data_IF_280069441100
#
_entry.id   IF_280069441100
#
_cell.length_a   1.000
_cell.length_b   1.000
_cell.length_c   1.000
_cell.angle_alpha   90.00
_cell.angle_beta   90.00
_cell.angle_gamma   90.00
#
_symmetry.space_group_name_H-M   'P 1'
#
loop_
_entity.id
_entity.type
_entity.pdbx_description
1 polymer ?
#
# COMPACT_ATOMS: atom_id res chain seq x y z
N UNK A 1 10.36 19.48 -19.12
CA UNK A 1 10.09 18.77 -20.39
C UNK A 1 9.45 17.28 -20.20
N UNK A 2 8.31 17.37 -20.58
CA UNK A 2 7.54 15.97 -20.60
C UNK A 2 8.07 15.01 -21.25
N UNK A 3 8.33 13.84 -20.25
CA UNK A 3 9.31 12.59 -20.63
C UNK A 3 7.26 11.74 -20.57
N UNK A 4 7.48 11.47 -21.53
CA UNK A 4 5.92 10.79 -22.03
C UNK A 4 6.39 9.11 -22.64
N UNK A 5 6.80 8.47 -21.02
CA UNK A 5 6.88 6.89 -21.62
C UNK A 5 5.96 6.18 -22.27
N UNK A 6 6.30 5.26 -23.12
CA UNK A 6 4.83 4.63 -23.97
C UNK A 6 4.79 3.85 -22.34
N UNK A 7 3.01 3.39 -22.69
CA UNK A 7 2.44 2.19 -21.81
C UNK A 7 3.14 1.15 -21.85
N UNK A 8 3.94 0.45 -20.53
CA UNK A 8 4.72 -1.00 -20.69
C UNK A 8 3.55 -1.68 -21.38
N UNK A 9 4.26 -2.62 -21.78
CA UNK A 9 3.99 -3.97 -22.13
C UNK A 9 3.33 -4.89 -20.96
N UNK A 10 2.53 -6.02 -21.68
CA UNK A 10 1.70 -7.20 -20.39
C UNK A 10 3.32 -7.43 -19.72
N UNK A 11 4.08 -7.99 -20.35
CA UNK A 11 5.19 -8.28 -19.94
C UNK A 11 5.97 -7.38 -18.89
N UNK A 12 5.96 -6.07 -19.01
CA UNK A 12 6.95 -5.24 -18.40
C UNK A 12 6.06 -5.04 -17.02
N UNK A 13 4.48 -5.39 -17.07
CA UNK A 13 3.83 -4.63 -15.83
C UNK A 13 3.31 -5.58 -14.95
N UNK A 14 3.42 -4.29 -13.56
CA UNK A 14 3.19 -5.57 -12.27
C UNK A 14 1.51 -5.77 -12.21
N UNK A 15 0.58 -4.68 -12.51
CA UNK A 15 -0.67 -4.42 -12.38
C UNK A 15 -1.14 -4.24 -14.05
N UNK A 16 -1.92 -5.03 -14.28
CA UNK A 16 -2.71 -4.83 -15.43
C UNK A 16 -4.70 -4.74 -15.41
N UNK A 17 -5.25 -3.85 -15.23
CA UNK A 17 -6.58 -3.85 -15.55
C UNK A 17 -6.98 -3.95 -16.96
N UNK A 18 -8.09 -4.35 -17.34
CA UNK A 18 -8.86 -4.96 -18.61
C UNK A 18 -10.22 -4.50 -18.42
N UNK A 19 -11.15 -3.83 -19.08
CA UNK A 19 -12.67 -3.70 -19.45
C UNK A 19 -12.51 -3.54 -18.11
N UNK A 20 -11.71 -3.02 -16.90
CA UNK A 20 -12.07 -3.04 -15.36
C UNK A 20 -13.08 -1.99 -15.14
N UNK A 21 -14.60 -2.70 -14.46
CA UNK A 21 -15.45 -1.55 -13.74
C UNK A 21 -15.38 -2.16 -12.24
N UNK A 22 -15.69 -1.17 -11.69
CA UNK A 22 -16.35 -1.38 -10.67
C UNK A 22 -17.70 -0.56 -9.93
N UNK A 23 -18.29 -0.97 -8.74
CA UNK A 23 -19.20 -0.18 -8.64
C UNK A 23 -19.41 -0.53 -6.77
N UNK A 24 -19.91 1.03 -6.43
CA UNK A 24 -20.51 0.87 -5.14
C UNK A 24 -22.30 0.83 -4.77
N UNK A 25 -22.70 -0.63 -4.84
CA UNK A 25 -24.10 -0.45 -5.17
C UNK A 25 -24.44 -0.50 -5.97
N UNK A 26 -25.06 0.84 -6.75
CA UNK A 26 -25.76 1.08 -8.07
C UNK A 26 -24.62 2.11 -8.59
N UNK A 27 -24.12 2.84 -7.48
CA UNK A 27 -23.24 4.01 -8.19
C UNK A 27 -21.60 3.22 -9.12
N UNK A 28 -22.14 3.42 -10.59
CA UNK A 28 -20.47 3.11 -11.17
C UNK A 28 -19.72 3.87 -11.45
N UNK A 29 -18.36 3.22 -9.97
CA UNK A 29 -17.28 4.47 -9.63
C UNK A 29 -16.32 4.24 -10.58
N UNK A 30 -15.66 3.29 -11.00
CA UNK A 30 -14.79 3.11 -12.28
C UNK A 30 -15.25 2.53 -13.85
N UNK A 31 -15.43 2.68 -14.24
CA UNK A 31 -15.69 2.70 -15.56
C UNK A 31 -15.35 2.12 -16.96
N UNK A 32 -14.51 0.58 -17.04
CA UNK A 32 -14.13 0.30 -18.74
C UNK A 32 -12.58 0.86 -18.66
N UNK A 33 -12.13 0.47 -17.29
CA UNK A 33 -10.57 0.73 -17.24
C UNK A 33 -9.53 0.09 -18.21
N UNK A 34 -8.86 0.83 -18.83
CA UNK A 34 -7.97 0.13 -19.78
C UNK A 34 -6.71 0.39 -19.25
N UNK A 35 -5.57 -0.38 -17.96
CA UNK A 35 -4.38 0.51 -17.33
C UNK A 35 -3.43 -0.93 -17.34
N UNK A 36 -2.29 -0.61 -17.42
CA UNK A 36 -0.76 -1.02 -17.35
C UNK A 36 0.30 -0.59 -16.22
N UNK A 37 0.30 -0.88 -14.97
CA UNK A 37 1.30 -0.19 -14.19
C UNK A 37 2.85 -1.26 -14.07
N UNK A 38 3.83 -0.35 -14.95
CA UNK A 38 5.26 -1.35 -14.90
C UNK A 38 5.77 -1.58 -13.70
N UNK A 39 6.60 -2.72 -13.50
CA UNK A 39 7.01 -3.27 -12.67
C UNK A 39 8.31 -2.19 -12.37
N UNK A 40 8.84 -2.25 -10.95
CA UNK A 40 9.82 -1.50 -11.03
C UNK A 40 9.99 -0.07 -10.74
N UNK A 41 8.66 0.31 -11.17
CA UNK A 41 8.84 1.97 -11.31
C UNK A 41 7.81 2.46 -10.42
N UNK A 42 7.72 4.19 -10.01
CA UNK A 42 6.88 5.04 -9.38
C UNK A 42 5.73 5.33 -10.60
N UNK A 43 4.40 4.97 -10.37
CA UNK A 43 3.73 5.14 -11.55
C UNK A 43 2.30 6.39 -10.28
N UNK A 44 2.65 7.60 -11.18
CA UNK A 44 1.24 8.45 -10.06
C UNK A 44 0.26 8.42 -11.25
N UNK A 45 -1.09 8.81 -10.11
CA UNK A 45 -2.47 8.93 -10.57
C UNK A 45 -2.63 10.60 -10.45
N UNK A 46 -2.98 10.99 -11.15
CA UNK A 46 -3.10 12.88 -11.36
C UNK A 46 -4.80 13.25 -12.21
N UNK A 47 -5.72 13.36 -11.30
CA UNK A 47 -7.18 14.07 -11.28
C UNK A 47 -7.91 14.97 -10.30
N UNK A 48 -8.68 15.05 -10.84
CA UNK A 48 -9.51 15.80 -9.48
C UNK A 48 -9.90 14.88 -8.14
N UNK A 49 -10.64 15.80 -6.99
CA UNK A 49 -10.98 15.03 -6.11
C UNK A 49 -12.41 14.23 -6.78
N UNK A 50 -12.43 12.83 -5.88
CA UNK A 50 -13.48 12.37 -6.61
C UNK A 50 -14.04 11.43 -7.57
N UNK A 51 -12.62 11.56 -8.71
CA UNK A 51 -12.30 10.78 -10.24
C UNK A 51 -12.23 9.25 -9.98
N UNK A 52 -11.85 8.88 -8.33
CA UNK A 52 -12.05 7.24 -8.74
C UNK A 52 -10.47 6.43 -8.42
N UNK A 53 -9.09 7.35 -7.73
CA UNK A 53 -7.65 7.29 -7.90
C UNK A 53 -8.18 6.16 -6.58
N UNK A 54 -8.34 6.76 -5.48
CA UNK A 54 -8.26 5.71 -4.18
C UNK A 54 -9.39 5.06 -4.40
N UNK A 55 -10.11 4.58 -4.77
CA UNK A 55 -11.05 3.98 -4.95
C UNK A 55 -10.59 2.86 -6.27
N UNK A 56 -9.64 2.81 -7.22
CA UNK A 56 -8.68 1.92 -7.77
C UNK A 56 -7.68 2.01 -7.10
N UNK A 57 -6.84 2.55 -6.33
CA UNK A 57 -5.72 1.64 -5.53
C UNK A 57 -6.50 0.62 -4.45
N UNK A 58 -7.60 0.92 -3.71
CA UNK A 58 -8.21 0.34 -3.18
C UNK A 58 -8.76 -0.99 -3.93
N UNK A 59 -9.30 -1.01 -5.55
CA UNK A 59 -9.07 -2.43 -6.29
C UNK A 59 -8.16 -3.47 -6.29
N UNK A 60 -6.66 -2.61 -6.16
CA UNK A 60 -5.31 -3.70 -6.63
C UNK A 60 -5.41 -4.03 -5.21
N UNK A 61 -5.69 -4.02 -3.85
CA UNK A 61 -5.61 -4.93 -2.57
C UNK A 61 -6.73 -5.77 -2.16
N UNK A 62 -8.25 -4.98 -2.66
CA UNK A 62 -8.98 -5.55 -2.45
C UNK A 62 -9.74 -5.07 -1.57
N UNK A 63 -9.10 -4.17 -1.15
CA UNK A 63 -10.09 -3.58 0.32
C UNK A 63 -11.33 -2.78 0.13
N UNK A 64 -11.86 -3.22 -0.71
CA UNK A 64 -13.02 -2.16 -1.49
C UNK A 64 -14.25 -3.63 -0.81
N UNK A 65 -13.49 -4.87 -0.80
CA UNK A 65 -14.47 -6.42 -0.51
C UNK A 65 -15.29 -6.41 1.04
N UNK A 66 -14.63 -5.11 1.25
CA UNK A 66 -14.75 -4.92 2.87
C UNK A 66 -16.43 -4.13 3.10
N UNK A 67 -16.80 -3.75 1.99
CA UNK A 67 -17.57 -2.44 1.65
C UNK A 67 -19.00 -3.37 1.09
N UNK A 68 -19.77 -3.88 1.67
CA UNK A 68 -20.95 -4.40 1.23
C UNK A 68 -21.69 -3.80 -0.62
N UNK A 69 -21.93 -4.62 -0.76
CA UNK A 69 -22.86 -4.17 -1.95
C UNK A 69 -21.88 -4.26 -3.27
N UNK A 70 -20.67 -4.08 -3.13
CA UNK A 70 -19.51 -3.77 -4.10
C UNK A 70 -20.01 -5.23 -5.33
N UNK A 71 -19.07 -4.17 -6.50
CA UNK A 71 -19.47 -4.97 -7.43
C UNK A 71 -18.13 -4.88 -8.27
N UNK A 72 -17.11 -5.97 -8.82
CA UNK A 72 -16.55 -5.93 -10.19
C UNK A 72 -16.74 -6.60 -11.21
N UNK A 73 -16.45 -6.13 -12.65
CA UNK A 73 -16.57 -7.00 -14.14
C UNK A 73 -15.33 -6.46 -14.76
N UNK A 74 -14.69 -7.51 -15.35
CA UNK A 74 -13.32 -6.85 -16.34
C UNK A 74 -12.53 -8.00 -15.21
N UNK A 75 -11.06 -7.51 -15.61
CA UNK A 75 -10.28 -8.17 -15.55
C UNK A 75 -8.91 -7.44 -14.72
N UNK A 76 -8.68 -7.75 -13.38
CA UNK A 76 -7.61 -6.96 -13.00
C UNK A 76 -6.72 -8.24 -12.19
N UNK A 77 -5.09 -8.17 -12.71
CA UNK A 77 -4.09 -9.23 -12.69
C UNK A 77 -3.09 -8.52 -11.60
N UNK A 78 -1.99 -9.11 -11.54
CA UNK A 78 -0.78 -9.15 -10.18
C UNK A 78 0.10 -10.09 -10.92
N UNK A 79 1.48 -9.57 -11.65
CA UNK A 79 2.31 -10.76 -11.78
C UNK A 79 1.85 -11.34 -13.21
N UNK A 80 0.16 -10.92 -14.20
CA UNK A 80 -0.09 -12.00 -14.51
C UNK A 80 -1.26 -12.82 -14.23
N UNK A 81 -0.95 -12.99 -13.09
CA UNK A 81 -2.80 -13.87 -11.93
C UNK A 81 -3.86 -12.42 -11.86
N UNK A 82 -4.83 -12.98 -12.22
CA UNK A 82 -6.21 -12.61 -11.68
C UNK A 82 -6.44 -12.21 -10.05
N UNK A 83 -6.66 -11.03 -9.92
CA UNK A 83 -6.53 -11.21 -8.07
C UNK A 83 -8.29 -11.10 -7.67
N UNK A 84 -9.19 -11.20 -8.58
CA UNK A 84 -10.19 -11.20 -8.61
C UNK A 84 -11.25 -13.11 -8.79
N UNK A 85 -9.96 -13.33 -9.10
CA UNK A 85 -10.24 -15.15 -9.32
C UNK A 85 -10.91 -15.86 -8.38
N UNK A 86 -11.62 -17.18 -8.41
CA UNK A 86 -11.96 -17.64 -7.81
C UNK A 86 -10.95 -18.66 -6.54
N UNK A 87 -11.15 -18.20 -5.41
CA UNK A 87 -10.15 -19.03 -4.67
C UNK A 87 -8.77 -18.56 -4.31
N UNK A 88 -9.00 -16.91 -4.85
CA UNK A 88 -7.79 -15.88 -4.15
C UNK A 88 -8.66 -15.64 -2.77
N UNK A 89 -7.37 -15.72 -2.19
CA UNK A 89 -7.35 -14.83 -0.92
C UNK A 89 -6.86 -13.49 -0.55
N UNK A 90 -7.54 -12.94 -0.39
CA UNK A 90 -7.50 -11.38 -0.14
C UNK A 90 -6.53 -11.15 0.77
N UNK A 91 -6.06 -11.97 1.89
CA UNK A 91 -5.39 -11.90 2.82
C UNK A 91 -3.68 -11.96 2.45
N UNK A 92 -3.62 -13.21 1.60
CA UNK A 92 -2.26 -13.36 0.96
C UNK A 92 -2.04 -12.30 -0.58
N UNK A 93 -2.94 -11.91 -1.22
CA UNK A 93 -2.55 -10.83 -1.58
C UNK A 93 -2.27 -9.63 -0.78
N UNK A 94 -3.33 -8.98 0.07
CA UNK A 94 -2.66 -7.72 1.03
C UNK A 94 -1.12 -8.24 1.42
N UNK A 95 -0.57 -9.16 1.63
CA UNK A 95 1.01 -9.51 2.06
C UNK A 95 1.47 -8.91 0.78
N UNK A 96 1.64 -9.14 -0.27
CA UNK A 96 2.01 -8.72 -1.73
C UNK A 96 1.97 -7.27 -1.91
N UNK A 97 0.43 -6.67 -1.66
CA UNK A 97 0.04 -5.04 -2.11
C UNK A 97 0.13 -4.97 -1.00
N UNK A 98 0.66 -4.09 -0.40
CA UNK A 98 0.68 -3.30 1.02
C UNK A 98 0.08 -1.75 -0.19
N UNK A 99 -0.79 -0.90 1.94
CA UNK A 99 -1.01 0.20 1.60
C UNK A 99 -1.00 1.09 2.69
N UNK A 100 -0.78 2.34 2.31
CA UNK A 100 -0.49 3.07 3.04
C UNK A 100 -1.72 4.19 2.50
N UNK A 101 -2.38 4.17 3.77
CA UNK A 101 -3.57 5.88 3.80
C UNK A 101 -2.88 7.08 3.85
N UNK A 102 -3.92 7.82 3.76
CA UNK A 102 -4.25 9.33 3.78
C UNK A 102 -3.34 9.77 5.07
N UNK A 103 -4.49 9.26 5.83
CA UNK A 103 -4.01 9.51 7.61
C UNK A 103 -3.60 8.30 7.84
N UNK A 104 -2.17 8.84 9.09
CA UNK A 104 -2.04 7.96 9.73
C UNK A 104 -2.90 6.87 10.35
N UNK A 105 -2.03 5.36 10.25
CA UNK A 105 -2.83 4.87 11.52
C UNK A 105 -1.78 3.72 12.41
N UNK A 106 -1.27 3.86 13.03
CA UNK A 106 -0.26 3.15 13.97
C UNK A 106 -1.21 2.43 14.64
N UNK A 107 -0.38 1.21 14.91
CA UNK A 107 -1.52 0.61 16.37
C UNK A 107 -1.55 0.84 17.59
N UNK A 108 -2.16 0.82 18.93
CA UNK A 108 -1.90 1.38 19.70
C UNK A 108 -0.82 0.20 20.72
N UNK A 109 0.15 0.49 20.33
CA UNK A 109 1.51 -0.31 20.61
C UNK A 109 2.79 0.47 20.34
N UNK A 110 3.90 0.28 21.19
CA UNK A 110 5.27 0.56 20.77
C UNK A 110 5.92 0.69 19.18
N UNK A 111 6.59 1.22 18.55
CA UNK A 111 7.19 1.63 17.96
C UNK A 111 7.73 0.58 17.33
N UNK A 112 8.58 -0.38 17.89
CA UNK A 112 8.95 -1.87 17.54
C UNK A 112 7.47 -2.64 17.38
N UNK A 113 6.78 -2.92 18.02
CA UNK A 113 5.51 -3.52 17.70
C UNK A 113 4.37 -2.75 16.77
N UNK A 114 4.78 -2.16 16.38
CA UNK A 114 3.94 -1.84 14.66
C UNK A 114 4.68 -2.30 13.81
N UNK A 115 6.24 -2.18 13.83
CA UNK A 115 6.91 -2.52 12.40
C UNK A 115 6.77 -4.09 12.29
N UNK A 116 7.21 -4.59 13.59
CA UNK A 116 7.42 -6.55 13.94
C UNK A 116 6.12 -6.87 13.82
N UNK A 117 5.24 -6.52 13.98
CA UNK A 117 3.59 -7.35 14.32
C UNK A 117 3.57 -8.09 12.70
N UNK A 118 4.00 -7.62 11.71
CA UNK A 118 3.37 -8.06 10.48
C UNK A 118 4.75 -9.18 10.45
N UNK A 119 5.29 -9.22 10.05
CA UNK A 119 6.81 -10.67 10.23
C UNK A 119 6.39 -11.54 11.32
N UNK A 120 6.33 -11.32 12.84
CA UNK A 120 5.68 -12.21 13.31
C UNK A 120 4.19 -12.93 12.92
N UNK A 121 3.08 -12.31 12.49
CA UNK A 121 2.59 -13.05 11.56
C UNK A 121 2.38 -14.00 10.69
N UNK A 122 3.90 -13.83 10.10
CA UNK A 122 4.59 -14.39 9.14
C UNK A 122 5.62 -15.73 9.44
N UNK A 123 5.37 -15.56 10.91
CA UNK A 123 6.07 -16.86 11.69
C UNK A 123 7.33 -16.53 11.80
N UNK A 124 7.86 -15.33 11.73
CA UNK A 124 9.08 -14.72 12.14
C UNK A 124 9.22 -15.09 13.84
N UNK A 125 10.12 -15.62 14.74
CA UNK A 125 9.96 -15.66 15.81
C UNK A 125 11.40 -15.46 16.24
N UNK A 126 12.36 -15.51 15.74
CA UNK A 126 13.68 -14.63 16.20
C UNK A 126 13.81 -13.41 16.70
N UNK A 127 14.09 -13.24 17.79
CA UNK A 127 14.75 -11.52 18.04
C UNK A 127 15.24 -10.89 17.61
N UNK A 128 15.99 -11.23 17.32
CA UNK A 128 17.32 -11.43 16.44
C UNK A 128 17.14 -10.50 14.59
N UNK A 129 16.56 -11.60 14.36
CA UNK A 129 15.38 -11.11 12.55
C UNK A 129 14.73 -10.21 12.67
N UNK A 130 13.85 -10.41 13.84
CA UNK A 130 13.35 -9.11 14.09
C UNK A 130 13.36 -7.99 14.24
N UNK A 131 14.67 -7.50 14.99
CA UNK A 131 15.64 -6.58 14.91
C UNK A 131 16.10 -5.83 14.29
N UNK A 132 16.80 -6.86 13.66
CA UNK A 132 17.36 -6.81 11.95
C UNK A 132 15.90 -5.97 11.32
N UNK A 133 14.73 -6.92 11.22
CA UNK A 133 13.98 -5.92 10.00
C UNK A 133 13.62 -4.84 10.50
N UNK A 134 13.15 -4.58 11.66
CA UNK A 134 12.78 -3.16 12.47
C UNK A 134 13.51 -2.32 12.00
N UNK A 135 14.85 -2.60 12.21
CA UNK A 135 15.86 -1.31 11.82
C UNK A 135 16.26 -1.11 10.86
N UNK A 136 15.87 -1.93 9.83
CA UNK A 136 15.78 -1.60 8.44
C UNK A 136 15.22 -1.21 7.73
N UNK A 137 13.68 -1.49 8.14
CA UNK A 137 12.36 -1.05 7.88
C UNK A 137 12.33 0.66 8.27
N UNK A 138 12.93 0.48 10.00
CA UNK A 138 12.55 2.08 9.80
C UNK A 138 13.33 3.34 9.63
N UNK A 139 15.12 2.45 8.82
CA UNK A 139 16.00 3.15 7.94
C UNK A 139 15.18 3.75 6.63
N UNK A 140 14.75 2.75 5.82
CA UNK A 140 14.05 3.16 4.82
C UNK A 140 13.08 3.63 4.86
N UNK A 141 11.59 3.93 5.99
CA UNK A 141 10.90 5.26 6.01
C UNK A 141 11.84 6.34 6.83
N UNK A 142 12.72 5.95 6.41
CA UNK A 142 13.88 7.71 7.17
C UNK A 142 13.13 7.99 8.78
N UNK A 143 12.88 7.08 9.21
CA UNK A 143 12.57 7.46 10.65
C UNK A 143 13.66 6.85 11.64
N UNK A 144 14.43 6.05 11.33
CA UNK A 144 14.74 5.25 12.95
C UNK A 144 16.03 6.29 13.29
N UNK A 145 16.96 7.11 12.98
CA UNK A 145 17.92 8.41 13.42
C UNK A 145 16.77 9.68 14.37
N UNK A 146 15.45 9.19 14.27
CA UNK A 146 14.59 9.61 15.42
C UNK A 146 13.99 9.09 16.70
N UNK A 147 13.78 7.47 16.54
CA UNK A 147 13.18 7.06 17.29
C UNK A 147 13.71 5.45 18.10
N UNK A 148 15.39 5.75 17.04
CA UNK A 148 16.15 4.47 17.84
C UNK A 148 16.32 4.12 18.91
N UNK A 149 16.53 5.21 19.80
CA UNK A 149 16.57 5.15 21.69
C UNK A 149 15.31 5.12 22.46
N UNK A 150 14.28 5.17 21.39
CA UNK A 150 13.27 5.27 22.07
C UNK A 150 12.29 4.13 21.46
N UNK A 151 12.65 2.77 20.72
CA UNK A 151 11.12 1.70 20.16
C UNK A 151 10.30 1.57 20.83
N UNK A 152 10.63 1.60 22.62
CA UNK A 152 9.56 0.99 23.36
C UNK A 152 8.75 1.91 23.84
N UNK A 153 8.31 3.47 22.90
CA UNK A 153 7.56 4.33 23.23
C UNK A 153 6.25 3.90 22.29
N UNK A 154 5.37 4.62 22.66
CA UNK A 154 3.50 4.18 21.86
C UNK A 154 4.12 5.17 20.74
N UNK A 155 3.56 3.93 19.67
CA UNK A 155 3.66 4.58 18.29
C UNK A 155 2.41 5.86 18.00
N UNK A 156 1.15 6.11 18.70
CA UNK A 156 0.43 6.88 18.87
C UNK A 156 0.87 8.16 19.50
N UNK A 157 2.36 8.35 20.40
CA UNK A 157 2.49 9.51 20.90
C UNK A 157 3.87 10.05 20.06
N UNK A 158 3.87 9.76 18.53
CA UNK A 158 4.64 10.62 17.48
C UNK A 158 3.98 11.62 16.77
N UNK A 159 4.87 12.43 16.72
CA UNK A 159 4.07 12.95 15.41
C UNK A 159 3.74 13.20 14.35
N UNK A 160 2.07 13.70 13.52
CA UNK A 160 1.91 12.99 12.56
C UNK A 160 2.54 12.36 11.42
N UNK A 161 3.86 13.69 10.96
CA UNK A 161 4.85 13.28 10.18
C UNK A 161 5.92 11.85 10.35
N UNK A 162 6.08 11.55 11.64
CA UNK A 162 6.46 10.52 12.11
C UNK A 162 5.95 9.31 12.39
N UNK A 163 4.39 9.61 12.76
CA UNK A 163 3.32 8.21 12.55
C UNK A 163 2.81 7.56 11.07
N UNK A 164 3.36 8.47 10.32
CA UNK A 164 3.16 8.53 8.58
C UNK A 164 4.34 7.48 8.16
N UNK A 165 5.56 7.90 8.52
CA UNK A 165 6.57 7.32 8.48
C UNK A 165 6.53 5.54 9.36
N UNK A 166 6.32 5.67 10.60
CA UNK A 166 6.01 4.22 11.09
C UNK A 166 4.92 3.50 10.61
N UNK A 167 4.01 3.99 9.88
CA UNK A 167 3.07 3.25 8.84
C UNK A 167 4.01 2.89 7.53
N UNK A 168 4.78 3.73 7.39
CA UNK A 168 5.09 3.42 5.90
C UNK A 168 6.67 2.10 6.34
N UNK A 169 7.43 2.08 7.35
CA UNK A 169 7.90 1.21 7.66
C UNK A 169 7.54 0.29 7.91
N UNK A 170 6.25 -0.13 8.48
CA UNK A 170 5.39 -0.98 8.78
C UNK A 170 4.89 -1.89 7.71
N UNK A 171 4.54 -1.32 6.73
CA UNK A 171 4.37 -2.23 5.28
C UNK A 171 5.57 -2.34 4.77
N UNK A 172 6.60 -1.29 5.05
CA UNK A 172 7.73 -1.86 3.88
C UNK A 172 8.84 -3.17 4.82
N UNK A 173 8.43 -3.83 5.94
CA UNK A 173 8.65 -4.46 7.05
C UNK A 173 8.13 -6.33 6.60
N UNK A 174 7.18 -6.21 5.92
CA UNK A 174 6.17 -7.45 4.94
C UNK A 174 7.34 -7.80 3.38
N UNK A 175 8.03 -6.50 3.00
CA UNK A 175 8.14 -7.03 1.73
C UNK A 175 7.57 -7.22 0.75
N UNK A 176 6.65 -6.08 0.57
CA UNK A 176 5.31 -6.08 -0.35
C UNK A 176 5.94 -5.78 -1.88
N UNK A 177 6.04 -7.26 -2.86
CA UNK A 177 5.77 -6.52 -4.57
C UNK A 177 5.58 -5.52 -4.61
N UNK A 178 4.38 -4.71 -4.48
CA UNK A 178 3.79 -3.00 -4.59
C UNK A 178 3.56 -2.42 -3.42
N UNK A 179 3.66 -1.54 -3.51
CA UNK A 179 3.40 -0.18 -2.23
C UNK A 179 2.32 0.83 -2.75
N UNK A 180 1.04 0.12 -2.64
CA UNK A 180 -0.02 1.77 -2.72
C UNK A 180 0.11 3.26 -1.79
N UNK A 181 -0.28 4.33 -2.20
CA UNK A 181 -0.16 5.32 -1.44
C UNK A 181 -1.22 6.16 -2.07
N UNK A 182 -2.11 5.80 -1.20
CA UNK A 182 -3.67 6.92 -0.87
C UNK A 182 -3.34 8.59 -0.45
N UNK A 183 -2.61 9.33 -1.20
CA UNK A 183 -2.58 10.83 -0.52
C UNK A 183 -1.66 10.97 0.15
N UNK A 184 -0.25 10.28 0.82
CA UNK A 184 0.16 9.56 1.95
C UNK A 184 0.69 11.57 2.32
N UNK A 185 1.28 12.16 1.37
CA UNK A 185 2.01 13.95 1.51
C UNK A 185 0.82 14.58 1.97
N UNK A 186 -0.49 14.45 2.18
CA UNK A 186 -1.34 15.75 2.45
C UNK A 186 -1.37 15.81 4.23
N UNK A 187 -0.60 15.01 4.67
CA UNK A 187 -0.73 15.04 6.48
C UNK A 187 0.88 15.32 6.60
N UNK A 188 2.20 15.57 5.72
CA UNK A 188 2.83 16.18 6.02
C UNK A 188 3.26 17.53 6.13
N UNK A 189 4.27 18.18 6.44
CA UNK A 189 4.82 19.54 6.37
C UNK A 189 5.89 19.74 4.80
N UNK A 190 5.47 20.91 4.25
CA UNK A 190 6.28 20.84 3.00
C UNK A 190 7.45 20.55 3.48
N UNK A 191 8.43 20.65 4.07
CA UNK A 191 9.60 20.36 4.63
C UNK A 191 9.89 18.84 4.77
N UNK A 192 9.42 18.01 5.10
CA UNK A 192 9.17 16.95 5.23
C UNK A 192 8.94 15.82 4.27
N UNK A 193 8.89 16.60 2.77
CA UNK A 193 8.16 15.86 1.51
C UNK A 193 9.57 15.84 1.05
#
# INVERSE_FOLDING_TARGET
MSVYQSAPTLEQAAITAKDFNFWYGDFHALTGLDLNIAKNAITSFIGPSGCGKSTFLRCINRMNDLIEGTRVEGTMTLDGNDIYAEGVDPVDLRRRVGMIFQQPNPFPKSIYENVAFGPRLQGVTSKSDLDDIVEESLKRANLWKEVSNQLNKDGLALSGGQQQRLCIARTLAMHPDVVLFDEPCSALDPIST
#
